data_IF_038762420052
#
_entry.id   IF_038762420052
#
_cell.length_a   1.000
_cell.length_b   1.000
_cell.length_c   1.000
_cell.angle_alpha   90.00
_cell.angle_beta   90.00
_cell.angle_gamma   90.00
#
_symmetry.space_group_name_H-M   'P 1'
#
loop_
_entity.id
_entity.type
_entity.pdbx_description
1 polymer ?
#
# COMPACT_ATOMS: atom_id res chain seq x y z
N UNK A 1 2.68 18.03 15.51
CA UNK A 1 1.59 17.41 15.88
C UNK A 1 0.60 16.51 15.02
N UNK A 2 1.52 16.56 13.88
CA UNK A 2 0.52 16.44 12.69
C UNK A 2 1.33 14.78 11.58
N UNK A 3 2.97 15.21 11.51
CA UNK A 3 3.62 14.27 10.77
C UNK A 3 3.64 13.29 11.59
N UNK A 4 4.22 12.93 12.79
CA UNK A 4 4.15 11.45 13.51
C UNK A 4 2.91 10.84 13.41
N UNK A 5 1.30 11.43 14.02
CA UNK A 5 0.48 10.38 13.28
C UNK A 5 0.22 9.64 11.99
N UNK A 6 0.59 10.75 10.90
CA UNK A 6 0.67 10.08 9.12
C UNK A 6 2.17 9.41 9.25
N UNK A 7 2.92 9.08 9.53
CA UNK A 7 3.81 8.49 9.71
C UNK A 7 3.75 7.21 10.11
N UNK A 8 3.29 7.16 11.17
CA UNK A 8 2.96 5.86 12.22
C UNK A 8 1.19 4.94 11.18
N UNK A 9 0.73 5.75 10.82
CA UNK A 9 -0.09 5.15 9.60
C UNK A 9 0.17 4.52 8.38
N UNK A 10 1.33 5.38 8.18
CA UNK A 10 2.02 4.56 7.36
C UNK A 10 2.41 3.01 7.18
N UNK A 11 3.60 3.47 8.34
CA UNK A 11 3.78 2.27 8.68
C UNK A 11 3.22 0.76 8.54
N UNK A 12 1.88 1.04 9.25
CA UNK A 12 1.26 0.20 9.70
C UNK A 12 0.04 -0.61 8.27
N UNK A 13 0.18 0.77 7.64
CA UNK A 13 -0.82 0.17 6.03
C UNK A 13 0.52 -0.43 5.21
N UNK A 14 2.00 0.12 5.28
CA UNK A 14 2.73 -0.72 4.38
C UNK A 14 2.88 -2.01 5.07
N UNK A 15 3.44 -2.77 6.68
CA UNK A 15 3.05 -3.54 7.32
C UNK A 15 2.05 -4.44 6.48
N UNK A 16 0.52 -4.35 6.86
CA UNK A 16 -0.48 -4.79 6.36
C UNK A 16 -0.03 -5.13 4.62
N UNK A 17 0.41 -4.29 3.73
CA UNK A 17 0.35 -4.44 2.63
C UNK A 17 1.36 -5.84 2.58
N UNK A 18 2.45 -5.90 2.74
CA UNK A 18 3.40 -6.45 2.61
C UNK A 18 3.44 -7.74 3.16
N UNK A 19 2.54 -7.96 4.55
CA UNK A 19 1.91 -8.93 5.14
C UNK A 19 1.06 -10.14 3.93
N UNK A 20 0.19 -8.79 2.98
CA UNK A 20 -1.01 -9.50 2.19
C UNK A 20 -0.08 -9.98 0.89
N UNK A 21 1.05 -9.01 0.39
CA UNK A 21 1.69 -9.39 -0.93
C UNK A 21 2.94 -9.41 -0.76
N UNK A 22 3.26 -10.61 -0.13
CA UNK A 22 4.82 -10.49 -0.15
C UNK A 22 6.10 -10.13 -1.38
N UNK A 23 6.03 -10.11 -2.30
CA UNK A 23 6.25 -10.14 -3.88
C UNK A 23 6.52 -8.30 -4.22
N UNK A 24 6.20 -7.68 -2.99
CA UNK A 24 5.93 -5.74 -3.75
C UNK A 24 7.53 -5.97 -3.33
N UNK A 25 7.88 -5.02 -4.17
CA UNK A 25 9.06 -4.02 -3.57
C UNK A 25 8.37 -3.19 -2.76
N UNK A 26 9.74 -3.46 -1.23
CA UNK A 26 9.67 -1.81 -0.43
C UNK A 26 9.61 -0.79 -0.84
N UNK A 27 10.57 -0.44 -1.63
CA UNK A 27 11.42 1.06 -1.95
C UNK A 27 10.45 1.81 -3.17
N UNK A 28 9.81 1.06 -4.22
CA UNK A 28 8.82 1.57 -4.93
C UNK A 28 7.40 1.76 -3.97
N UNK A 29 6.93 1.34 -3.13
CA UNK A 29 5.57 1.19 -2.20
C UNK A 29 5.81 2.55 -1.55
N UNK A 30 7.02 2.89 -0.76
CA UNK A 30 7.38 4.33 -0.23
C UNK A 30 7.76 5.10 -1.13
N UNK A 31 7.92 5.15 -2.78
CA UNK A 31 7.59 6.31 -3.48
C UNK A 31 5.97 6.19 -3.90
N UNK A 32 4.85 5.07 -4.15
CA UNK A 32 3.80 5.62 -3.99
C UNK A 32 2.88 6.31 -2.34
N UNK A 33 3.81 6.60 -1.46
CA UNK A 33 3.34 7.07 -0.25
C UNK A 33 2.69 8.33 -0.49
N UNK A 34 1.35 8.11 0.40
CA UNK A 34 0.63 9.23 0.38
C UNK A 34 -0.26 9.09 -1.44
N UNK A 35 -0.38 8.27 -2.18
CA UNK A 35 -1.15 8.41 -3.43
C UNK A 35 -1.45 6.81 -3.32
N UNK A 36 -2.86 6.21 -2.94
CA UNK A 36 -3.43 5.49 -3.10
C UNK A 36 -3.51 4.78 -4.31
N UNK A 37 -3.80 5.46 -5.48
CA UNK A 37 -3.65 5.11 -6.85
C UNK A 37 -2.45 4.39 -7.64
N UNK A 38 -1.16 5.40 -6.98
CA UNK A 38 0.18 4.96 -7.10
C UNK A 38 0.77 3.52 -6.25
N UNK A 39 -0.23 2.85 -5.71
CA UNK A 39 0.04 1.97 -4.26
C UNK A 39 -0.91 0.76 -5.15
N UNK A 40 -1.68 0.73 -5.58
CA UNK A 40 -3.05 0.09 -6.14
C UNK A 40 -2.03 -0.43 -7.64
N UNK A 41 -1.58 0.70 -8.73
CA UNK A 41 -1.14 0.24 -9.57
C UNK A 41 0.12 -0.36 -9.72
N UNK A 42 1.06 -0.01 -8.57
CA UNK A 42 2.19 -1.10 -8.15
C UNK A 42 1.81 -2.45 -7.72
N UNK A 43 0.72 -2.37 -6.77
CA UNK A 43 0.26 -3.47 -6.57
C UNK A 43 -0.08 -4.61 -7.77
N UNK A 44 -0.92 -4.12 -8.17
CA UNK A 44 -1.49 -4.62 -9.94
C UNK A 44 0.03 -4.81 -10.51
N UNK A 45 0.75 -4.31 -11.09
CA UNK A 45 1.83 -4.37 -11.85
C UNK A 45 2.80 -5.79 -11.36
N UNK A 46 2.95 -5.57 -10.09
CA UNK A 46 3.90 -6.86 -9.49
C UNK A 46 3.32 -7.80 -9.22
N UNK A 47 1.91 -8.08 -9.22
CA UNK A 47 1.20 -9.47 -8.40
C UNK A 47 -0.13 -9.78 -9.88
N UNK A 48 -0.31 -8.92 -10.84
CA UNK A 48 -1.20 -9.26 -11.30
C UNK A 48 -2.96 -8.92 -11.15
N UNK A 49 -3.00 -8.96 -9.68
CA UNK A 49 -4.12 -8.88 -9.24
C UNK A 49 -5.05 -7.68 -9.60
N UNK A 50 -6.50 -7.65 -9.93
CA UNK A 50 -7.43 -6.78 -10.32
C UNK A 50 -7.16 -5.47 -9.32
N UNK A 51 -7.30 -4.47 -10.16
CA UNK A 51 -6.87 -2.82 -9.32
C UNK A 51 -8.48 -2.69 -8.16
N UNK A 52 -9.64 -3.18 -8.71
CA UNK A 52 -10.53 -3.32 -8.22
C UNK A 52 -10.62 -4.23 -6.60
N UNK A 53 -9.87 -5.22 -6.69
CA UNK A 53 -9.77 -6.35 -5.57
C UNK A 53 -8.62 -5.52 -4.94
N UNK A 54 -7.44 -5.58 -5.46
CA UNK A 54 -6.55 -4.69 -4.92
C UNK A 54 -7.03 -3.21 -3.69
N UNK A 55 -8.11 -2.50 -4.25
CA UNK A 55 -8.88 -1.53 -3.55
C UNK A 55 -9.33 -1.95 -2.45
N UNK A 56 -10.15 -3.02 -3.46
CA UNK A 56 -11.15 -3.41 -1.73
C UNK A 56 -10.27 -4.34 -0.52
N UNK A 57 -9.44 -4.73 -0.88
CA UNK A 57 -8.29 -5.17 0.29
C UNK A 57 -7.45 -3.97 0.90
N UNK A 58 -7.18 -3.25 0.17
CA UNK A 58 -6.90 -1.89 0.73
C UNK A 58 -7.57 -0.92 1.50
N UNK A 59 -8.82 -0.78 1.23
CA UNK A 59 -9.85 -0.24 2.32
C UNK A 59 -10.07 -0.56 3.61
N UNK A 60 -9.87 -2.23 3.86
CA UNK A 60 -10.14 -2.71 5.00
C UNK A 60 -8.73 -2.76 5.87
N UNK A 61 -7.63 -1.62 4.93
CA UNK A 61 -6.27 -1.46 5.90
C UNK A 61 -6.81 0.13 6.43
N UNK A 62 -7.50 0.64 5.80
CA UNK A 62 -7.85 2.68 6.93
C UNK A 62 -8.98 2.07 8.09
#
# INVERSE_FOLDING_TARGET
MGKQRMNDNWERMKAQILSTWADIDEAEMKKARGNLGQMVNLIHSQTGEDRQNIMRKMSAFL
#
